data_IF_112382466242
#
_entry.id   IF_112382466242
#
_cell.length_a   1.000
_cell.length_b   1.000
_cell.length_c   1.000
_cell.angle_alpha   90.00
_cell.angle_beta   90.00
_cell.angle_gamma   90.00
#
_symmetry.space_group_name_H-M   'P 1'
#
loop_
_entity.id
_entity.type
_entity.pdbx_description
1 polymer ?
#
# COMPACT_ATOMS: atom_id res chain seq x y z
N UNK A 1 13.81 -14.24 16.42
CA UNK A 1 13.95 -12.90 15.63
C UNK A 1 15.21 -12.00 16.42
N UNK A 2 16.81 -12.21 15.87
CA UNK A 2 17.58 -11.22 16.83
C UNK A 2 17.01 -9.94 15.63
N UNK A 3 17.53 -9.22 16.39
CA UNK A 3 17.91 -7.91 16.11
C UNK A 3 18.42 -7.44 14.37
N UNK A 4 19.37 -8.38 13.80
CA UNK A 4 19.84 -8.55 12.28
C UNK A 4 18.87 -8.67 11.66
N UNK A 5 17.60 -9.98 11.92
CA UNK A 5 16.80 -10.26 10.82
C UNK A 5 15.65 -9.20 10.87
N UNK A 6 15.10 -8.60 11.66
CA UNK A 6 14.45 -7.39 12.42
C UNK A 6 14.75 -6.73 11.24
N UNK A 7 16.30 -5.82 11.69
CA UNK A 7 16.13 -5.05 10.17
C UNK A 7 16.39 -5.34 9.14
N UNK A 8 16.70 -6.23 8.67
CA UNK A 8 16.74 -6.77 7.34
C UNK A 8 15.40 -7.11 6.78
N UNK A 9 14.26 -7.37 7.37
CA UNK A 9 12.82 -7.65 7.16
C UNK A 9 12.50 -5.98 7.32
N UNK A 10 12.88 -4.59 8.33
CA UNK A 10 12.61 -3.20 8.03
C UNK A 10 12.59 -2.76 6.70
N UNK A 11 13.86 -2.79 6.79
CA UNK A 11 14.67 -2.72 5.24
C UNK A 11 13.64 -3.34 3.88
N UNK A 12 13.65 -4.31 3.83
CA UNK A 12 13.07 -4.77 2.25
C UNK A 12 11.89 -4.11 2.22
N UNK A 13 10.81 -4.31 3.98
CA UNK A 13 9.45 -3.63 3.63
C UNK A 13 9.00 -2.03 3.33
N UNK A 14 10.54 -1.20 3.45
CA UNK A 14 10.52 -0.19 3.21
C UNK A 14 11.13 0.09 2.10
N UNK A 15 11.52 -0.82 0.63
CA UNK A 15 11.72 -0.82 -0.23
C UNK A 15 10.46 -1.44 -1.12
N UNK A 16 10.33 -2.16 -0.77
CA UNK A 16 8.65 -2.60 -1.30
C UNK A 16 7.51 -2.32 -1.24
N UNK A 17 7.13 -1.50 -0.22
CA UNK A 17 5.83 -0.25 0.32
C UNK A 17 5.80 0.62 -0.50
N UNK A 18 7.25 1.45 -1.70
CA UNK A 18 7.08 2.20 -2.28
C UNK A 18 6.59 2.07 -3.54
N UNK A 19 7.00 0.33 -4.12
CA UNK A 19 6.54 -0.53 -5.13
C UNK A 19 5.45 -0.50 -5.25
N UNK A 20 4.44 -0.75 -3.94
CA UNK A 20 3.08 -1.12 -3.58
C UNK A 20 2.27 0.29 -3.84
N UNK A 21 2.63 1.03 -3.24
CA UNK A 21 1.95 2.27 -3.38
C UNK A 21 2.46 2.98 -5.12
N UNK A 22 3.29 3.28 -5.68
CA UNK A 22 3.12 3.57 -6.88
C UNK A 22 2.19 2.45 -8.04
N UNK A 23 2.41 1.45 -8.11
CA UNK A 23 1.54 0.23 -8.90
C UNK A 23 -0.12 0.38 -8.47
N UNK A 24 -0.38 1.04 -6.86
CA UNK A 24 -1.67 1.01 -6.36
C UNK A 24 -2.09 2.46 -6.94
N UNK A 25 -1.19 3.39 -6.63
CA UNK A 25 -1.69 4.60 -7.24
C UNK A 25 -2.20 4.58 -8.84
N UNK A 26 -1.60 3.99 -9.49
CA UNK A 26 -1.50 3.57 -11.16
C UNK A 26 -2.52 2.37 -11.40
N UNK A 27 -2.74 1.99 -10.79
CA UNK A 27 -3.71 0.59 -10.51
C UNK A 27 -5.39 1.61 -10.17
N UNK A 28 -5.62 2.39 -9.33
CA UNK A 28 -6.82 3.58 -8.86
C UNK A 28 -6.44 4.20 -9.61
N UNK A 29 -5.63 5.42 -10.33
CA UNK A 29 -6.01 5.95 -11.61
C UNK A 29 -6.60 4.89 -12.66
N UNK A 30 -6.29 4.06 -12.90
CA UNK A 30 -7.38 3.32 -14.38
C UNK A 30 -8.41 3.18 -13.95
N UNK A 31 -8.23 2.55 -12.81
CA UNK A 31 -10.07 2.11 -12.32
C UNK A 31 -11.14 3.41 -12.02
N UNK A 32 -10.35 4.33 -11.72
CA UNK A 32 -10.74 5.51 -11.64
C UNK A 32 -11.97 6.07 -12.65
N UNK A 33 -11.23 5.49 -14.25
CA UNK A 33 -11.67 5.86 -15.14
C UNK A 33 -11.46 7.47 -15.48
N UNK A 34 -10.02 8.02 -15.38
CA UNK A 34 -9.23 8.93 -15.59
C UNK A 34 -8.44 8.44 -16.48
N UNK A 35 -7.78 9.45 -17.41
CA UNK A 35 -7.08 9.76 -18.96
C UNK A 35 -6.43 8.20 -18.60
N UNK A 36 -5.48 7.82 -17.97
CA UNK A 36 -4.73 6.62 -17.92
C UNK A 36 -5.04 5.27 -19.43
N UNK A 37 -6.18 5.16 -19.73
CA UNK A 37 -6.17 4.56 -20.80
C UNK A 37 -7.16 5.33 -22.43
N UNK A 38 -6.33 6.10 -22.41
CA UNK A 38 -6.01 7.07 -23.51
C UNK A 38 -4.56 6.69 -24.10
N UNK A 39 -3.85 7.57 -25.56
CA UNK A 39 -2.72 7.41 -25.87
C UNK A 39 -2.19 8.20 -25.34
N UNK A 40 -2.32 9.75 -24.71
CA UNK A 40 -2.18 11.03 -24.04
C UNK A 40 -1.72 10.61 -22.60
N UNK A 41 -2.51 9.37 -22.11
CA UNK A 41 -2.60 9.27 -20.40
C UNK A 41 -1.34 8.50 -20.23
N UNK A 42 -0.74 7.74 -20.66
CA UNK A 42 0.56 6.83 -20.95
C UNK A 42 1.69 7.47 -19.34
N UNK A 43 1.55 8.79 -19.89
CA UNK A 43 2.79 9.59 -19.27
C UNK A 43 1.72 10.11 -17.77
N UNK A 44 0.89 10.20 -17.87
CA UNK A 44 0.05 10.64 -16.73
C UNK A 44 0.07 9.40 -15.22
N UNK A 45 0.23 8.18 -16.15
CA UNK A 45 -0.25 7.24 -15.20
C UNK A 45 1.08 6.72 -14.58
N UNK A 46 2.72 7.15 -15.37
CA UNK A 46 4.06 7.01 -15.30
C UNK A 46 4.44 8.48 -14.64
N UNK A 47 3.72 9.28 -14.40
CA UNK A 47 3.94 10.27 -13.12
C UNK A 47 3.65 9.76 -11.86
N UNK A 48 2.10 9.27 -12.10
CA UNK A 48 1.58 9.01 -10.40
C UNK A 48 2.33 7.39 -9.74
N UNK A 49 2.52 7.16 -10.95
CA UNK A 49 3.77 5.31 -10.12
C UNK A 49 4.93 6.01 -9.83
N UNK A 50 5.68 7.36 -10.53
CA UNK A 50 6.65 7.85 -9.63
C UNK A 50 6.68 8.72 -8.54
N UNK A 51 5.54 9.53 -8.65
CA UNK A 51 5.13 10.04 -7.24
C UNK A 51 4.96 9.25 -6.17
N UNK A 52 4.14 7.85 -6.69
CA UNK A 52 3.78 7.10 -5.68
C UNK A 52 5.26 6.22 -4.87
N UNK A 53 6.00 6.36 -5.68
CA UNK A 53 7.60 5.65 -5.47
C UNK A 53 8.47 6.29 -4.41
N UNK A 54 7.83 8.01 -4.63
CA UNK A 54 9.50 8.49 -4.28
C UNK A 54 8.61 9.44 -3.16
N UNK A 55 7.54 9.46 -2.81
CA UNK A 55 6.60 9.96 -1.61
C UNK A 55 6.12 8.92 -0.81
N UNK A 56 6.36 7.68 -1.03
CA UNK A 56 6.03 6.73 -0.22
C UNK A 56 6.74 6.11 0.82
N UNK A 57 8.06 5.93 0.19
CA UNK A 57 9.18 5.87 1.35
C UNK A 57 9.29 6.10 2.78
N UNK A 58 9.33 7.75 3.00
CA UNK A 58 8.97 7.77 4.34
C UNK A 58 7.74 7.72 5.07
N UNK A 59 6.82 7.58 3.97
CA UNK A 59 5.66 6.93 4.70
C UNK A 59 4.98 6.09 5.21
N UNK A 60 5.80 5.26 5.05
CA UNK A 60 6.55 3.47 5.59
C UNK A 60 6.33 3.93 7.01
N UNK A 61 7.71 4.41 7.29
CA UNK A 61 7.92 4.68 8.51
C UNK A 61 7.11 5.24 10.15
N UNK A 62 5.82 6.15 9.09
CA UNK A 62 4.80 6.78 9.49
C UNK A 62 3.49 6.35 10.07
N UNK A 63 3.43 5.29 9.12
CA UNK A 63 2.00 4.16 9.28
C UNK A 63 2.41 2.62 9.02
N UNK A 64 2.90 2.50 8.10
CA UNK A 64 2.91 1.25 8.40
C UNK A 64 3.46 0.37 9.32
N UNK A 65 5.10 1.04 9.46
CA UNK A 65 6.25 0.69 10.67
C UNK A 65 5.41 0.30 12.19
N UNK A 66 4.90 1.92 12.35
CA UNK A 66 4.28 1.54 14.23
C UNK A 66 3.19 1.05 13.87
N UNK A 67 2.04 0.73 12.85
CA UNK A 67 1.13 -0.16 12.92
C UNK A 67 1.83 -1.16 12.98
N UNK A 68 2.11 -1.93 12.46
CA UNK A 68 3.17 -3.58 12.39
C UNK A 68 3.69 -3.35 14.30
N UNK A 69 4.47 -2.73 14.85
CA UNK A 69 4.83 -2.97 16.06
C UNK A 69 3.83 -2.60 17.13
N UNK A 70 2.79 -2.20 16.93
CA UNK A 70 1.39 -2.57 17.53
C UNK A 70 0.65 -3.73 17.64
N UNK A 71 0.64 -3.95 16.52
CA UNK A 71 -0.19 -5.25 16.52
C UNK A 71 0.62 -6.43 16.45
N UNK A 72 2.70 -6.32 16.46
CA UNK A 72 3.33 -7.56 17.49
C UNK A 72 3.07 -7.39 18.70
N UNK A 73 3.10 -6.18 19.00
CA UNK A 73 3.15 -6.04 20.69
C UNK A 73 1.57 -6.68 21.27
N UNK A 74 0.65 -6.48 20.57
CA UNK A 74 -0.44 -7.12 20.60
C UNK A 74 -0.82 -8.71 20.69
N UNK A 75 0.68 -9.54 19.97
CA UNK A 75 0.56 -10.46 19.66
C UNK A 75 -1.18 -11.26 18.66
N UNK A 76 -1.42 -9.82 17.63
CA UNK A 76 -2.61 -10.32 16.95
C UNK A 76 -2.09 -10.98 15.81
N UNK A 77 -3.41 -12.22 15.75
CA UNK A 77 -3.08 -13.14 14.74
C UNK A 77 -2.87 -13.04 13.07
N UNK A 78 -2.41 -13.58 12.23
CA UNK A 78 -2.14 -13.28 10.91
C UNK A 78 -3.20 -12.40 10.10
N UNK A 79 -4.91 -13.23 10.48
CA UNK A 79 -5.69 -12.96 9.92
C UNK A 79 -5.75 -10.73 10.78
N UNK A 80 -5.87 -10.61 11.71
CA UNK A 80 -5.93 -9.35 12.45
C UNK A 80 -5.19 -8.52 11.77
N UNK A 81 -3.79 -8.81 11.49
CA UNK A 81 -2.85 -8.30 10.90
C UNK A 81 -3.38 -7.98 9.44
N UNK A 82 -3.73 -9.11 8.64
CA UNK A 82 -3.81 -8.62 7.60
C UNK A 82 -5.26 -7.91 6.72
N UNK A 83 -5.91 -7.84 8.33
CA UNK A 83 -7.09 -6.55 8.18
C UNK A 83 -7.04 -5.40 8.53
N UNK A 84 -5.87 -4.99 9.50
CA UNK A 84 -5.64 -4.04 9.55
C UNK A 84 -4.69 -3.51 8.56
N UNK A 85 -3.98 -3.75 8.21
CA UNK A 85 -3.19 -3.26 6.90
C UNK A 85 -3.74 -2.96 5.57
N UNK A 86 -4.69 -3.96 5.60
CA UNK A 86 -6.08 -3.96 4.17
C UNK A 86 -6.81 -2.17 4.58
N UNK A 87 -7.36 -2.83 5.90
CA UNK A 87 -8.46 -1.55 5.90
C UNK A 87 -7.56 0.07 6.44
N UNK A 88 -6.57 0.22 6.84
CA UNK A 88 -5.48 1.03 6.72
C UNK A 88 -4.93 1.41 5.63
N UNK A 89 -4.51 0.90 4.86
CA UNK A 89 -4.36 1.18 3.54
C UNK A 89 -5.46 1.87 2.41
N UNK A 90 -6.86 0.52 2.61
CA UNK A 90 -7.89 0.82 1.89
C UNK A 90 -8.42 2.81 2.18
N UNK A 91 -8.73 2.71 3.41
CA UNK A 91 -8.71 4.08 3.90
C UNK A 91 -7.79 5.17 2.99
N UNK A 92 -5.87 5.38 3.55
CA UNK A 92 -5.44 5.75 2.77
C UNK A 92 -5.38 6.37 1.75
N UNK A 93 -6.05 4.91 0.43
CA UNK A 93 -6.19 5.10 -0.52
C UNK A 93 -7.54 5.84 -0.79
N UNK A 94 -8.41 5.82 -0.12
CA UNK A 94 -9.60 6.32 -0.36
C UNK A 94 -9.21 8.25 -0.11
N UNK A 95 -8.72 8.35 0.89
CA UNK A 95 -8.53 9.99 1.26
C UNK A 95 -7.50 10.43 0.46
N UNK A 96 -6.67 9.93 -0.12
CA UNK A 96 -5.55 10.31 -1.04
C UNK A 96 -6.67 10.40 -2.49
N UNK A 97 -7.57 9.78 -3.19
CA UNK A 97 -8.04 9.98 -4.40
C UNK A 97 -9.38 11.20 -4.04
N UNK A 98 -10.10 11.05 -3.06
CA UNK A 98 -10.95 11.81 -2.63
C UNK A 98 -10.18 13.18 -2.63
N UNK A 99 -9.03 13.62 -2.15
CA UNK A 99 -8.15 14.66 -2.22
C UNK A 99 -7.57 15.64 -3.68
N UNK A 100 -7.40 14.53 -4.53
CA UNK A 100 -6.59 14.25 -5.74
C UNK A 100 -7.94 14.66 -6.53
N UNK A 101 -9.16 14.36 -6.26
CA UNK A 101 -10.27 14.64 -7.75
C UNK A 101 -11.53 15.60 -6.75
N UNK A 102 -10.81 16.07 -5.82
CA UNK A 102 -11.48 17.14 -5.02
C UNK A 102 -13.18 16.94 -4.76
N UNK A 103 -13.45 15.84 -4.33
CA UNK A 103 -14.56 15.39 -3.94
C UNK A 103 -14.83 13.67 -4.21
N UNK A 104 -15.90 13.43 -3.76
CA UNK A 104 -16.43 12.21 -4.49
C UNK A 104 -17.52 12.60 -5.73
N UNK A 105 -16.85 12.45 -6.92
CA UNK A 105 -17.34 12.90 -8.25
C UNK A 105 -18.56 12.06 -8.30
N UNK A 106 -19.66 13.11 -8.34
CA UNK A 106 -21.42 12.92 -9.04
C UNK A 106 -21.35 13.01 -10.27
N UNK A 107 -20.75 11.77 -11.19
CA UNK A 107 -21.66 11.67 -12.61
C UNK A 107 -20.09 10.94 -13.34
N UNK A 108 -18.65 10.47 -12.74
CA UNK A 108 -18.26 10.00 -13.59
C UNK A 108 -18.59 8.19 -14.06
N UNK A 109 -17.80 8.01 -15.05
CA UNK A 109 -18.04 6.66 -15.78
C UNK A 109 -17.10 5.64 -14.98
N UNK A 110 -16.19 6.18 -14.49
CA UNK A 110 -15.35 5.16 -13.61
C UNK A 110 -15.46 4.77 -12.23
N UNK A 111 -15.03 4.16 -11.33
CA UNK A 111 -15.18 3.67 -9.84
C UNK A 111 -15.00 4.67 -8.93
N UNK A 112 -14.06 5.66 -9.34
CA UNK A 112 -14.29 7.38 -8.51
C UNK A 112 -13.31 6.85 -7.19
N UNK A 113 -13.13 7.36 -5.90
CA UNK A 113 -12.61 7.16 -4.89
C UNK A 113 -12.76 5.52 -4.30
N UNK A 114 -13.68 5.23 -4.82
CA UNK A 114 -14.12 3.62 -4.54
C UNK A 114 -12.84 2.62 -5.28
N UNK A 115 -12.09 3.36 -5.92
CA UNK A 115 -11.33 2.37 -6.95
C UNK A 115 -9.59 2.49 -5.68
N UNK A 116 -10.10 3.50 -4.81
CA UNK A 116 -8.68 4.02 -4.09
C UNK A 116 -8.76 2.73 -3.00
N UNK A 117 -10.12 2.10 -2.35
CA UNK A 117 -9.94 1.94 -1.64
C UNK A 117 -10.24 0.04 -1.92
N UNK A 118 -10.49 0.08 -2.78
CA UNK A 118 -10.27 -1.64 -3.39
C UNK A 118 -8.74 -1.71 -3.81
N UNK A 119 -8.20 -1.40 -4.75
CA UNK A 119 -6.61 -1.26 -4.94
C UNK A 119 -5.50 -1.43 -3.88
N UNK A 120 -5.93 0.05 -3.14
CA UNK A 120 -4.80 0.02 -1.49
C UNK A 120 -5.49 -1.27 -0.35
N UNK A 121 -7.11 -1.51 -0.12
CA UNK A 121 -6.99 -2.29 0.79
C UNK A 121 -6.67 -4.18 -0.16
N UNK A 122 -6.83 -4.21 -1.20
CA UNK A 122 -5.92 -5.26 -1.57
C UNK A 122 -4.34 -5.19 -1.48
N UNK A 123 -3.41 -3.90 -1.34
CA UNK A 123 -2.46 -3.62 -1.61
C UNK A 123 -2.03 -3.87 -0.32
N UNK A 124 -2.64 -3.66 1.53
CA UNK A 124 -2.30 -3.58 2.23
C UNK A 124 -2.62 -5.00 2.93
N UNK A 125 -3.01 -5.77 2.44
CA UNK A 125 -3.80 -7.35 2.30
C UNK A 125 -1.95 -8.18 1.38
N UNK A 126 -1.79 -7.77 0.75
CA UNK A 126 -0.26 -8.25 0.00
C UNK A 126 1.20 -7.49 0.54
N UNK A 127 1.07 -6.55 1.69
CA UNK A 127 2.11 -6.36 2.29
C UNK A 127 1.44 -6.91 3.55
N UNK A 128 0.80 -7.16 4.01
CA UNK A 128 0.49 -8.17 5.23
C UNK A 128 1.25 -10.06 5.05
N UNK A 129 0.74 -10.25 3.73
CA UNK A 129 1.24 -11.21 3.26
C UNK A 129 3.03 -11.68 3.14
N UNK A 130 3.07 -10.26 2.45
CA UNK A 130 4.86 -10.24 2.48
C UNK A 130 5.27 -9.65 3.91
N UNK A 131 4.79 -9.36 4.68
CA UNK A 131 5.77 -9.59 6.32
C UNK A 131 5.63 -11.06 6.43
N UNK A 132 4.11 -11.53 6.61
CA UNK A 132 3.96 -13.05 6.98
C UNK A 132 5.44 -13.64 6.74
N UNK A 133 5.72 -13.50 5.18
CA UNK A 133 6.18 -14.47 4.15
C UNK A 133 8.13 -14.07 4.62
N UNK A 134 8.30 -12.68 5.12
CA UNK A 134 9.34 -12.52 5.46
C UNK A 134 9.45 -12.83 6.88
N UNK A 135 8.58 -13.18 8.05
CA UNK A 135 8.60 -13.70 9.26
C UNK A 135 9.18 -14.81 9.15
N UNK A 136 8.71 -15.81 8.33
CA UNK A 136 8.28 -17.27 8.85
C UNK A 136 9.94 -17.82 7.80
N UNK A 137 10.33 -17.11 7.03
CA UNK A 137 11.93 -17.05 6.02
C UNK A 137 12.81 -16.79 7.07
N UNK A 138 12.73 -15.81 7.98
CA UNK A 138 14.18 -15.35 8.76
C UNK A 138 13.95 -16.13 9.83
N UNK A 139 13.01 -16.65 10.22
CA UNK A 139 12.73 -17.53 11.47
C UNK A 139 13.40 -19.25 11.19
N UNK A 140 13.02 -19.31 10.06
CA UNK A 140 13.65 -20.48 8.80
C UNK A 140 14.60 -20.85 9.22
N UNK A 141 15.90 -20.14 8.78
CA UNK A 141 17.28 -19.13 8.88
C UNK A 141 17.86 -19.23 10.16
N UNK A 142 17.26 -19.19 10.90
CA UNK A 142 17.71 -19.52 12.99
C UNK A 142 17.62 -21.01 13.53
N UNK A 143 17.40 -21.73 12.45
CA UNK A 143 17.50 -23.37 12.73
C UNK A 143 18.57 -23.87 11.93
#
# INVERSE_FOLDING_TARGET
MPAGNKAKMTLFLSLIFPLYAGSGLWAADVLAGTRAASPEGSLLGSFFLLFGILTAFPFYFISFFPLGKLLGALRSTQPVKALAYSAAAGLGGCWLLVRQYGGFPQGQQGMGPAAGVLVFAALGLLLAMTENYLEKKFAAEER
#
